data_IF_105905404207
#
_entry.id   IF_105905404207
#
_cell.length_a   1.000
_cell.length_b   1.000
_cell.length_c   1.000
_cell.angle_alpha   90.00
_cell.angle_beta   90.00
_cell.angle_gamma   90.00
#
_symmetry.space_group_name_H-M   'P 1'
#
loop_
_entity.id
_entity.type
_entity.pdbx_description
1 polymer ?
#
# COMPACT_ATOMS: atom_id res chain seq x y z
N UNK A 1 8.70 -8.16 -8.32
CA UNK A 1 7.62 -7.81 -8.49
C UNK A 1 7.51 -8.71 -6.62
N UNK A 2 6.03 -7.63 -5.93
CA UNK A 2 6.47 -8.39 -4.44
C UNK A 2 4.81 -8.82 -3.90
N UNK A 3 4.91 -10.21 -4.01
CA UNK A 3 3.11 -10.81 -3.06
C UNK A 3 3.23 -9.86 -1.88
N UNK A 4 2.17 -9.51 -1.74
CA UNK A 4 1.20 -8.99 -0.90
C UNK A 4 -0.18 -8.36 -0.74
N UNK A 5 -0.27 -7.74 0.06
CA UNK A 5 -1.69 -6.83 -0.04
C UNK A 5 -1.56 -5.53 0.43
N UNK A 6 -2.30 -4.46 -0.48
CA UNK A 6 -1.70 -3.33 -0.48
C UNK A 6 -3.27 -2.90 -0.11
N UNK A 7 -3.15 -1.68 1.16
CA UNK A 7 -4.22 -1.50 1.65
C UNK A 7 -4.15 0.26 1.62
N UNK A 8 -4.94 1.07 1.47
CA UNK A 8 -5.36 2.35 1.42
C UNK A 8 -6.62 3.11 2.09
N UNK A 9 -6.48 3.78 2.71
CA UNK A 9 -7.34 4.58 3.58
C UNK A 9 -7.49 5.84 3.15
N UNK A 10 -8.98 6.37 2.80
CA UNK A 10 -9.08 8.20 2.66
C UNK A 10 -9.42 8.92 3.92
N UNK A 11 -9.04 8.74 5.10
CA UNK A 11 -9.87 9.42 6.38
C UNK A 11 -8.69 8.37 7.33
N UNK A 12 -8.10 8.70 8.46
CA UNK A 12 -7.02 9.40 7.10
C UNK A 12 -6.46 9.24 6.25
N UNK A 13 -6.11 10.02 5.20
CA UNK A 13 -5.57 9.45 4.34
C UNK A 13 -4.26 8.57 4.49
N UNK A 14 -3.92 7.36 4.25
CA UNK A 14 -2.78 6.57 4.12
C UNK A 14 -2.51 5.18 3.43
N UNK A 15 -1.60 4.96 3.24
CA UNK A 15 -1.41 3.78 2.45
C UNK A 15 -0.44 2.27 3.31
N UNK A 16 -0.71 1.42 3.49
CA UNK A 16 0.07 0.29 3.94
C UNK A 16 0.42 -1.03 3.03
N UNK A 17 1.28 -0.89 2.98
CA UNK A 17 1.77 -2.27 1.66
C UNK A 17 2.16 -3.74 2.93
N UNK A 18 1.49 -4.68 2.60
CA UNK A 18 1.81 -5.72 4.09
C UNK A 18 2.36 -7.11 2.70
N UNK A 19 3.78 -7.41 3.22
CA UNK A 19 3.91 -8.72 2.00
C UNK A 19 4.74 -9.89 3.48
N UNK A 20 4.89 -10.84 2.67
CA UNK A 20 5.22 -12.34 3.22
C UNK A 20 6.83 -12.47 2.52
N UNK A 21 7.87 -12.26 3.77
CA UNK A 21 9.49 -12.37 2.94
C UNK A 21 9.33 -14.34 2.79
N UNK A 22 10.45 -14.38 1.96
CA UNK A 22 10.50 -16.18 1.51
C UNK A 22 11.28 -16.62 2.83
N UNK A 23 11.20 -16.20 3.81
CA UNK A 23 11.65 -16.56 5.45
C UNK A 23 10.81 -16.83 6.32
N UNK A 24 9.28 -16.76 5.45
CA UNK A 24 7.87 -16.71 6.50
C UNK A 24 8.07 -15.34 7.31
N UNK A 25 8.46 -14.56 7.13
CA UNK A 25 8.70 -13.01 7.89
C UNK A 25 7.24 -12.13 7.32
N UNK A 26 6.44 -11.58 8.46
CA UNK A 26 5.50 -10.80 7.91
C UNK A 26 6.68 -9.67 7.92
N UNK A 27 5.98 -8.61 7.15
CA UNK A 27 6.78 -7.51 7.08
C UNK A 27 5.62 -6.43 6.66
N UNK A 28 5.70 -5.06 6.86
CA UNK A 28 4.76 -4.09 6.38
C UNK A 28 5.27 -2.44 5.91
N UNK A 29 5.23 -1.92 5.56
CA UNK A 29 5.40 -0.21 5.06
C UNK A 29 3.90 0.31 5.27
N UNK A 30 4.28 1.27 5.94
CA UNK A 30 3.68 2.61 6.00
C UNK A 30 3.57 3.86 5.49
N UNK A 31 2.68 4.42 4.86
CA UNK A 31 2.97 6.00 3.97
C UNK A 31 1.87 6.82 4.42
N UNK A 32 2.15 7.88 4.94
CA UNK A 32 1.10 8.94 5.66
C UNK A 32 0.99 9.96 4.10
N UNK A 33 0.27 10.05 3.68
CA UNK A 33 -0.06 10.64 1.86
C UNK A 33 -1.49 11.20 2.16
N UNK A 34 -1.88 12.00 0.95
CA UNK A 34 -3.00 12.86 0.51
C UNK A 34 -3.78 11.90 0.22
N UNK A 35 -5.11 12.68 -0.62
CA UNK A 35 -6.42 11.88 -0.99
C UNK A 35 -5.52 12.10 -2.69
N UNK A 36 -5.11 13.33 -3.01
CA UNK A 36 -4.62 13.30 -4.26
C UNK A 36 -3.11 12.04 -4.62
N UNK A 37 -2.43 11.76 -3.64
CA UNK A 37 -1.46 10.68 -3.69
C UNK A 37 -2.19 9.24 -3.66
N UNK A 38 -2.92 9.10 -2.74
CA UNK A 38 -3.57 7.92 -2.89
C UNK A 38 -4.59 7.51 -4.21
N UNK A 39 -5.04 8.67 -4.98
CA UNK A 39 -5.74 8.17 -6.14
C UNK A 39 -4.82 7.84 -7.58
N UNK A 40 -3.45 8.41 -7.54
CA UNK A 40 -2.30 8.23 -8.22
C UNK A 40 -1.36 6.98 -7.75
N UNK A 41 -1.56 6.38 -6.62
CA UNK A 41 -1.56 4.96 -6.72
C UNK A 41 -2.50 3.99 -7.27
N UNK A 42 -3.31 4.30 -6.45
CA UNK A 42 -4.50 3.67 -7.28
C UNK A 42 -4.76 3.40 -8.75
N UNK A 43 -4.86 4.81 -9.44
CA UNK A 43 -4.38 4.79 -10.87
C UNK A 43 -3.51 3.88 -11.52
N UNK A 44 -2.21 3.98 -10.82
CA UNK A 44 -1.44 3.33 -11.14
C UNK A 44 -1.25 1.84 -11.11
N UNK A 45 -2.49 1.25 -10.38
CA UNK A 45 -2.42 -0.14 -10.10
C UNK A 45 -3.22 -0.73 -10.58
N UNK A 46 -4.07 0.13 -11.90
CA UNK A 46 -5.43 -0.32 -13.10
C UNK A 46 -6.58 0.01 -11.85
N UNK A 47 -6.42 0.28 -11.07
CA UNK A 47 -7.60 0.25 -10.21
C UNK A 47 -8.65 1.68 -11.01
N UNK A 48 -9.87 1.17 -11.34
CA UNK A 48 -10.38 2.72 -12.11
C UNK A 48 -10.75 2.86 -11.01
N UNK A 49 -10.80 4.05 -10.30
CA UNK A 49 -10.84 4.96 -9.12
C UNK A 49 -11.74 5.96 -10.28
N UNK A 50 -13.19 5.25 -10.02
CA UNK A 50 -14.19 6.58 -10.52
C UNK A 50 -14.24 7.79 -10.02
N UNK A 51 -14.65 8.96 -10.38
CA UNK A 51 -14.27 10.48 -10.37
C UNK A 51 -15.35 10.42 -9.03
N UNK A 52 -16.71 9.86 -9.06
CA UNK A 52 -17.51 9.50 -8.21
C UNK A 52 -17.40 8.64 -7.14
N UNK A 53 -16.02 8.04 -7.19
CA UNK A 53 -15.65 7.44 -5.77
C UNK A 53 -15.98 7.16 -4.79
N UNK A 54 -17.14 7.10 -3.91
CA UNK A 54 -17.17 7.57 -2.64
C UNK A 54 -16.39 7.66 -1.47
N UNK A 55 -15.86 8.44 -1.41
CA UNK A 55 -14.52 8.98 -0.31
C UNK A 55 -15.14 8.31 0.90
N UNK A 56 -16.22 8.57 1.10
CA UNK A 56 -16.59 8.44 2.89
C UNK A 56 -16.15 7.24 3.89
N UNK A 57 -15.70 6.39 2.84
CA UNK A 57 -15.57 4.84 3.89
C UNK A 57 -14.47 3.93 3.48
N UNK A 58 -13.37 4.45 2.59
CA UNK A 58 -12.49 3.39 1.80
C UNK A 58 -11.26 3.02 1.89
N UNK A 59 -11.98 1.62 3.15
CA UNK A 59 -10.54 1.23 3.05
C UNK A 59 -10.40 -0.06 2.17
N UNK A 60 -9.63 0.28 0.68
CA UNK A 60 -9.30 -0.36 0.02
C UNK A 60 -8.07 -1.14 0.21
N UNK A 61 -8.09 -3.31 -0.38
CA UNK A 61 -7.33 -3.62 0.15
C UNK A 61 -7.69 -4.42 -1.53
N UNK A 62 -6.09 -4.18 -1.68
CA UNK A 62 -5.81 -4.99 -2.78
C UNK A 62 -4.66 -6.31 -2.72
N UNK A 63 -4.92 -7.45 -3.14
CA UNK A 63 -3.99 -8.51 -2.94
C UNK A 63 -3.33 -8.85 -4.31
N UNK A 64 -2.05 -9.02 -4.19
CA UNK A 64 -1.69 -9.26 -5.57
C UNK A 64 0.00 -9.15 -5.64
N UNK A 65 0.58 -9.21 -6.67
CA UNK A 65 1.99 -8.74 -7.11
C UNK A 65 2.06 -7.47 -7.58
N UNK A 66 3.25 -6.52 -6.56
CA UNK A 66 3.07 -5.10 -7.33
C UNK A 66 4.74 -5.04 -7.40
N UNK A 67 4.46 -4.21 -8.55
CA UNK A 67 5.95 -4.16 -9.17
C UNK A 67 7.02 -3.59 -7.86
N UNK A 68 8.37 -3.44 -7.71
CA UNK A 68 9.39 -2.63 -7.05
C UNK A 68 9.30 -1.58 -7.08
N UNK A 69 9.21 -1.22 -8.58
CA UNK A 69 9.48 0.64 -9.08
C UNK A 69 8.05 1.74 -8.28
N UNK A 70 6.68 0.66 -8.50
CA UNK A 70 6.09 1.32 -7.61
C UNK A 70 5.76 1.71 -6.39
N UNK A 71 6.17 -0.07 -5.65
CA UNK A 71 6.71 0.27 -3.88
C UNK A 71 7.84 1.27 -3.73
N UNK A 72 8.52 1.46 -4.75
CA UNK A 72 9.51 2.27 -4.15
C UNK A 72 9.36 3.74 -4.33
N UNK A 73 8.77 4.38 -5.52
CA UNK A 73 7.89 5.01 -5.57
C UNK A 73 6.90 6.23 -4.44
N UNK A 74 6.60 4.99 -3.88
CA UNK A 74 4.89 5.74 -2.90
C UNK A 74 6.15 5.07 -0.84
N UNK A 75 7.59 4.74 -1.51
CA UNK A 75 8.34 4.67 0.08
C UNK A 75 7.36 3.09 1.14
N UNK A 76 6.65 1.80 -0.12
CA UNK A 76 6.27 1.04 0.23
C UNK A 76 7.20 -0.13 0.17
N UNK A 77 8.10 -0.21 -0.59
CA UNK A 77 8.82 -1.34 -0.20
C UNK A 77 9.09 -1.46 1.27
N UNK A 78 8.91 -2.88 1.37
CA UNK A 78 9.02 -3.24 3.37
C UNK A 78 10.15 -3.13 3.50
N UNK A 79 10.75 -2.32 4.37
CA UNK A 79 12.37 -2.53 5.23
C UNK A 79 11.89 -3.39 5.68
N UNK A 80 13.06 -3.87 6.31
CA UNK A 80 12.58 -4.82 7.17
C UNK A 80 12.68 -4.24 8.57
N UNK A 81 11.74 -4.41 9.23
CA UNK A 81 10.93 -3.74 10.62
C UNK A 81 12.06 -4.89 11.05
N UNK A 82 13.06 -4.17 11.80
CA UNK A 82 13.87 -4.50 13.35
C UNK A 82 13.01 -5.04 14.03
N UNK A 83 12.46 -5.93 13.74
CA UNK A 83 11.95 -6.35 15.34
C UNK A 83 12.36 -6.13 16.61
N UNK A 84 11.67 -5.16 16.88
CA UNK A 84 12.02 -4.43 17.78
C UNK A 84 12.49 -5.64 19.01
N UNK A 85 13.67 -5.42 19.32
CA UNK A 85 14.37 -6.73 20.52
C UNK A 85 13.90 -6.50 21.60
N UNK A 86 13.71 -7.52 22.16
CA UNK A 86 12.60 -7.15 23.53
C UNK A 86 13.81 -7.65 24.41
#
# INVERSE_FOLDING_TARGET
>A
MIEGTLTVNLDPPYVRFHSTESDGKEVSSHYDCTKEEIRTILEALGSEVDKDWPVRDCLIRARGAFPHELLSSFHLIPTRLRSRAS
#
